data_IF_622073497347
#
_entry.id   IF_622073497347
#
_cell.length_a   1.000
_cell.length_b   1.000
_cell.length_c   1.000
_cell.angle_alpha   90.00
_cell.angle_beta   90.00
_cell.angle_gamma   90.00
#
_symmetry.space_group_name_H-M   'P 1'
#
loop_
_entity.id
_entity.type
_entity.pdbx_description
1 polymer ?
#
# COMPACT_ATOMS: atom_id res chain seq x y z
N UNK A 1 -15.72 -40.28 51.09
CA UNK A 1 -14.50 -39.84 51.84
C UNK A 1 -14.46 -41.82 51.53
N UNK A 2 -13.02 -41.65 50.92
CA UNK A 2 -11.95 -41.40 51.41
C UNK A 2 -11.59 -41.80 49.44
N UNK A 3 -10.71 -40.82 49.12
CA UNK A 3 -9.53 -39.18 49.47
C UNK A 3 -8.52 -40.71 49.48
N UNK A 4 -7.50 -40.08 48.70
CA UNK A 4 -6.07 -40.49 48.55
C UNK A 4 -5.78 -42.24 47.40
N UNK A 5 -4.82 -41.89 46.58
CA UNK A 5 -4.08 -42.68 45.65
C UNK A 5 -4.57 -42.48 44.42
N UNK A 6 -4.52 -41.50 43.48
CA UNK A 6 -4.08 -42.09 42.52
C UNK A 6 -3.60 -40.42 41.58
N UNK A 7 -2.61 -39.33 42.74
CA UNK A 7 -2.04 -38.49 42.10
C UNK A 7 -0.64 -38.74 41.73
N UNK A 8 -0.38 -39.06 40.26
CA UNK A 8 0.48 -39.50 39.82
C UNK A 8 0.10 -39.53 37.70
N UNK A 9 -0.70 -38.55 37.31
CA UNK A 9 -0.61 -38.26 35.82
C UNK A 9 -0.47 -36.74 35.67
N UNK A 10 0.21 -36.00 36.24
CA UNK A 10 0.94 -35.07 35.91
C UNK A 10 1.70 -35.00 35.77
N UNK A 11 2.74 -35.34 34.62
CA UNK A 11 3.43 -35.29 33.79
C UNK A 11 3.66 -35.81 32.40
N UNK A 12 3.25 -35.50 31.17
CA UNK A 12 3.85 -35.95 29.95
C UNK A 12 3.54 -34.72 29.12
N UNK A 13 4.45 -33.78 29.30
CA UNK A 13 5.02 -33.29 27.85
C UNK A 13 4.43 -32.40 26.98
N UNK A 14 4.52 -31.14 27.03
CA UNK A 14 4.82 -29.92 26.57
C UNK A 14 5.50 -30.44 25.09
N UNK A 15 6.09 -31.61 24.07
CA UNK A 15 6.78 -31.26 23.42
C UNK A 15 5.95 -30.87 21.86
N UNK A 16 5.72 -29.63 21.80
CA UNK A 16 5.00 -28.71 21.11
C UNK A 16 6.58 -28.87 20.01
N UNK A 17 6.68 -29.62 19.12
CA UNK A 17 8.12 -29.43 17.75
C UNK A 17 8.49 -27.60 17.07
N UNK A 18 9.59 -27.35 17.63
CA UNK A 18 9.85 -26.16 16.86
C UNK A 18 9.48 -26.24 15.74
N UNK A 19 8.51 -25.44 14.79
CA UNK A 19 8.68 -24.98 13.58
C UNK A 19 10.48 -24.25 13.02
N UNK A 20 11.91 -25.33 12.79
CA UNK A 20 12.30 -25.03 11.95
C UNK A 20 12.04 -24.74 10.79
N UNK A 21 11.76 -22.93 10.52
CA UNK A 21 11.48 -22.98 9.87
C UNK A 21 12.97 -22.70 8.75
N UNK A 22 12.73 -23.39 6.97
CA UNK A 22 13.78 -23.70 6.21
C UNK A 22 14.48 -22.29 6.49
N UNK A 23 15.36 -21.90 6.46
CA UNK A 23 16.36 -20.36 6.34
C UNK A 23 16.22 -20.69 4.59
N UNK A 24 16.19 -19.30 4.16
CA UNK A 24 16.12 -19.20 2.84
C UNK A 24 17.16 -19.65 2.17
N UNK A 25 17.36 -20.26 1.50
CA UNK A 25 18.72 -20.08 0.40
C UNK A 25 19.48 -19.26 -0.15
N UNK A 26 19.96 -18.70 0.21
CA UNK A 26 20.46 -17.46 0.01
C UNK A 26 21.58 -18.28 -1.10
N UNK A 27 21.50 -18.34 -2.63
CA UNK A 27 22.20 -18.31 -3.79
C UNK A 27 22.89 -16.89 -3.66
N UNK A 28 23.50 -17.10 -2.93
CA UNK A 28 25.57 -16.24 -3.36
C UNK A 28 25.41 -16.22 -5.12
N UNK A 29 24.43 -15.19 -5.66
CA UNK A 29 25.08 -14.49 -6.88
C UNK A 29 25.47 -13.71 -6.36
N UNK A 30 26.77 -13.25 -6.03
CA UNK A 30 27.40 -11.87 -6.61
C UNK A 30 27.43 -11.60 -7.67
N UNK A 31 25.92 -10.93 -7.44
CA UNK A 31 25.74 -9.48 -8.29
C UNK A 31 25.91 -8.65 -7.57
N UNK A 32 26.67 -7.47 -7.67
CA UNK A 32 26.66 -6.35 -6.55
C UNK A 32 24.97 -6.27 -6.69
N UNK A 33 24.19 -5.99 -5.35
CA UNK A 33 23.09 -5.37 -5.36
C UNK A 33 23.10 -4.09 -5.29
N UNK A 34 23.55 -3.08 -6.79
CA UNK A 34 23.57 -2.05 -6.69
C UNK A 34 21.94 -1.93 -5.90
N UNK A 35 21.81 -1.65 -4.68
CA UNK A 35 20.56 -0.51 -4.28
C UNK A 35 20.42 0.03 -5.34
N UNK A 36 20.08 0.11 -6.81
CA UNK A 36 19.39 1.45 -7.64
C UNK A 36 18.91 2.44 -6.61
N UNK A 37 19.67 3.43 -5.81
CA UNK A 37 19.39 4.43 -5.32
C UNK A 37 18.45 4.89 -6.63
N UNK A 38 17.39 4.96 -6.88
CA UNK A 38 16.56 5.76 -7.35
C UNK A 38 17.20 7.17 -7.07
N UNK A 39 18.24 6.79 -7.16
CA UNK A 39 18.55 9.07 -7.07
C UNK A 39 17.88 9.66 -8.10
N UNK A 40 17.80 10.75 -7.46
CA UNK A 40 16.51 11.99 -7.75
C UNK A 40 17.89 12.45 -9.49
N UNK A 41 17.36 11.66 -10.24
CA UNK A 41 17.47 12.10 -11.73
C UNK A 41 16.74 13.05 -11.77
N UNK A 42 17.50 14.63 -12.12
CA UNK A 42 16.80 15.70 -12.27
C UNK A 42 15.51 15.46 -13.05
N UNK A 43 14.57 14.67 -13.04
CA UNK A 43 13.70 14.63 -13.51
C UNK A 43 12.15 15.24 -12.94
N UNK A 44 11.79 16.07 -13.72
CA UNK A 44 9.85 16.37 -13.87
C UNK A 44 9.33 15.41 -13.03
N UNK A 45 9.41 15.55 -12.01
CA UNK A 45 7.54 14.35 -11.30
C UNK A 45 6.91 14.18 -12.09
N UNK A 46 6.27 13.07 -12.50
CA UNK A 46 5.06 12.56 -13.12
C UNK A 46 4.42 11.50 -12.43
N UNK A 47 2.64 11.75 -12.73
CA UNK A 47 2.06 10.41 -12.28
C UNK A 47 1.52 9.96 -13.42
N UNK A 48 1.16 8.36 -13.21
CA UNK A 48 0.40 7.46 -13.99
C UNK A 48 -0.19 6.62 -12.81
N UNK A 49 -1.56 6.49 -13.45
CA UNK A 49 -2.75 5.79 -12.44
C UNK A 49 -3.30 4.48 -13.08
N UNK A 50 -3.18 3.51 -13.15
CA UNK A 50 -3.84 2.21 -13.03
C UNK A 50 -5.20 2.00 -11.84
N UNK A 51 -6.40 1.88 -12.88
CA UNK A 51 -7.90 1.49 -11.47
C UNK A 51 -8.43 0.21 -12.22
N UNK A 52 -8.98 -0.11 -10.73
CA UNK A 52 -9.96 -1.23 -11.15
C UNK A 52 -11.18 -0.95 -10.41
N UNK A 53 -12.45 -1.44 -11.26
CA UNK A 53 -13.56 -1.13 -10.32
C UNK A 53 -13.73 -2.92 -9.71
N UNK A 54 -14.11 -3.05 -8.43
CA UNK A 54 -14.98 -4.04 -7.98
C UNK A 54 -16.38 -3.64 -6.91
N UNK A 55 -17.31 -4.04 -7.28
CA UNK A 55 -18.35 -3.64 -6.58
C UNK A 55 -18.49 -2.19 -6.59
N UNK A 56 -18.98 -1.60 -5.27
CA UNK A 56 -19.03 0.36 -5.45
C UNK A 56 -17.39 0.57 -5.02
N UNK A 57 -15.99 0.08 -4.82
CA UNK A 57 -15.01 0.19 -4.75
C UNK A 57 -14.08 0.67 -5.50
N UNK A 58 -13.45 1.51 -5.77
CA UNK A 58 -12.41 2.01 -7.17
C UNK A 58 -10.15 1.37 -6.24
N UNK A 59 -10.01 0.43 -6.40
CA UNK A 59 -8.75 0.06 -6.63
C UNK A 59 -8.19 0.96 -7.37
N UNK A 60 -6.67 1.50 -7.16
CA UNK A 60 -6.22 2.61 -7.43
C UNK A 60 -4.91 2.53 -7.33
N UNK A 61 -4.01 2.46 -7.72
CA UNK A 61 -2.52 2.62 -8.08
C UNK A 61 -1.76 3.44 -8.85
N UNK A 62 -1.07 4.07 -7.79
CA UNK A 62 -0.72 5.70 -8.34
C UNK A 62 1.16 5.26 -8.29
N UNK A 63 1.52 5.62 -9.89
CA UNK A 63 3.30 4.94 -10.49
C UNK A 63 3.69 6.76 -10.40
N UNK A 64 4.78 7.14 -9.46
CA UNK A 64 5.51 8.49 -9.26
C UNK A 64 6.65 7.64 -9.98
N UNK A 65 7.20 8.71 -10.79
CA UNK A 65 8.53 8.62 -11.18
C UNK A 65 9.14 10.10 -10.93
N UNK A 66 10.58 10.06 -10.74
CA UNK A 66 10.96 11.31 -10.07
C UNK A 66 10.52 11.88 -8.64
N UNK A 67 9.45 11.09 -8.07
CA UNK A 67 9.34 11.69 -7.07
C UNK A 67 9.11 10.61 -5.87
N UNK A 68 9.41 10.67 -4.42
CA UNK A 68 9.64 9.71 -3.65
C UNK A 68 9.05 10.16 -2.14
N UNK A 69 8.07 9.57 -1.40
CA UNK A 69 7.27 10.24 -0.50
C UNK A 69 8.33 9.76 1.07
N UNK A 70 9.49 9.34 1.13
CA UNK A 70 10.69 9.13 1.79
C UNK A 70 11.47 9.97 1.93
N UNK A 71 11.82 10.63 1.08
CA UNK A 71 12.82 11.65 0.40
C UNK A 71 12.17 13.27 0.36
N UNK A 72 11.24 13.53 0.02
CA UNK A 72 9.85 14.34 -0.31
C UNK A 72 9.10 14.22 0.44
N UNK A 73 8.61 16.10 1.06
CA UNK A 73 7.55 16.57 1.05
C UNK A 73 6.43 16.04 0.12
N UNK A 74 5.11 15.79 0.64
CA UNK A 74 4.03 15.77 -0.01
C UNK A 74 3.12 15.00 0.26
N UNK A 75 2.05 14.71 -0.85
CA UNK A 75 0.86 13.66 -0.53
C UNK A 75 -0.15 14.01 -2.08
N UNK A 76 -0.21 13.09 -2.15
CA UNK A 76 -1.62 12.73 -3.09
C UNK A 76 -3.02 13.44 -2.71
N UNK A 77 -3.02 14.17 -3.68
CA UNK A 77 -5.24 14.43 -3.02
C UNK A 77 -5.74 14.28 -3.66
N UNK A 78 -6.73 13.52 -3.57
CA UNK A 78 -7.93 12.70 -4.11
C UNK A 78 -9.27 13.67 -4.16
N UNK A 79 -9.64 14.05 -5.25
CA UNK A 79 -10.95 14.41 -5.62
C UNK A 79 -12.13 13.44 -6.13
N UNK A 80 -13.27 13.55 -5.80
CA UNK A 80 -14.02 12.65 -6.63
C UNK A 80 -15.20 13.98 -6.88
N UNK A 81 -15.92 14.00 -8.27
CA UNK A 81 -16.66 14.52 -8.68
C UNK A 81 -16.32 16.84 -7.62
N UNK A 82 -15.26 16.47 -7.97
CA UNK A 82 -14.76 17.86 -7.85
C UNK A 82 -14.51 18.13 -6.29
N UNK A 83 -15.00 17.29 -5.78
CA UNK A 83 -15.43 17.47 -3.97
C UNK A 83 -14.15 16.43 -3.50
N UNK A 84 -13.05 17.13 -2.24
CA UNK A 84 -12.39 16.35 -1.91
C UNK A 84 -12.76 15.36 -1.16
N UNK A 85 -11.49 14.25 -1.11
CA UNK A 85 -12.36 12.80 -0.90
C UNK A 85 -11.49 12.19 0.43
N UNK A 86 -10.05 12.18 -0.48
CA UNK A 86 -8.83 11.52 0.50
C UNK A 86 -7.27 12.81 0.56
N UNK A 87 -6.40 12.43 1.40
CA UNK A 87 -5.12 12.81 1.66
C UNK A 87 -4.24 11.14 1.65
N UNK A 88 -3.80 11.05 0.93
CA UNK A 88 -2.30 9.85 0.86
C UNK A 88 -1.17 9.73 0.74
N UNK A 89 -0.13 9.42 1.21
CA UNK A 89 1.39 9.41 1.11
C UNK A 89 1.80 7.63 0.79
N UNK A 90 0.69 7.07 -0.03
CA UNK A 90 0.65 5.67 -0.21
C UNK A 90 0.38 5.94 -2.21
N UNK A 91 0.83 5.00 -2.58
CA UNK A 91 0.97 4.81 -4.22
C UNK A 91 -0.06 3.54 -4.33
N UNK A 92 -0.55 2.81 -3.59
CA UNK A 92 -1.71 2.23 -3.73
C UNK A 92 -3.05 2.71 -2.77
N UNK A 93 -4.26 2.36 -3.16
CA UNK A 93 -5.72 2.72 -2.39
C UNK A 93 -6.78 2.37 -2.48
N UNK A 94 -7.84 2.39 -1.72
CA UNK A 94 -9.13 2.05 -2.17
C UNK A 94 -10.06 3.17 -1.84
N UNK A 95 -10.74 3.79 -3.35
CA UNK A 95 -11.90 4.37 -2.87
C UNK A 95 -13.06 3.74 -2.49
N UNK A 96 -13.55 3.76 -1.31
CA UNK A 96 -14.41 2.67 -1.18
C UNK A 96 -16.52 3.08 -1.40
N UNK A 97 -17.24 2.45 -1.42
CA UNK A 97 -18.45 2.92 -1.17
C UNK A 97 -19.05 3.92 -2.25
N UNK A 98 -18.41 3.85 -3.36
CA UNK A 98 -18.92 4.68 -4.45
C UNK A 98 -20.50 4.85 -4.61
N UNK A 99 -21.22 5.76 -4.85
CA UNK A 99 -22.42 5.36 -5.48
C UNK A 99 -22.45 5.01 -6.61
N UNK A 100 -24.15 4.76 -6.83
CA UNK A 100 -24.03 3.95 -8.34
C UNK A 100 -24.08 5.36 -9.38
N UNK A 101 -23.74 5.19 -10.59
CA UNK A 101 -23.09 5.78 -11.11
C UNK A 101 -21.87 6.18 -11.97
N UNK A 102 -21.43 7.72 -12.90
CA UNK A 102 -20.69 7.88 -13.11
C UNK A 102 -20.01 8.52 -12.38
N UNK A 103 -18.48 8.23 -12.22
CA UNK A 103 -17.52 9.12 -11.22
C UNK A 103 -16.30 9.67 -11.80
N UNK A 104 -16.04 10.78 -11.81
CA UNK A 104 -14.90 11.35 -11.98
C UNK A 104 -13.63 11.71 -11.27
N UNK A 105 -12.66 10.76 -11.02
CA UNK A 105 -11.72 11.03 -9.84
C UNK A 105 -10.55 11.54 -10.48
N UNK A 106 -10.00 12.89 -10.03
CA UNK A 106 -8.62 13.88 -10.05
C UNK A 106 -7.60 13.33 -8.88
N UNK A 107 -6.59 12.97 -9.15
CA UNK A 107 -5.24 12.49 -8.22
C UNK A 107 -4.29 13.54 -8.73
N UNK A 108 -3.72 14.42 -7.58
CA UNK A 108 -3.00 15.34 -8.08
C UNK A 108 -1.57 14.90 -6.78
N UNK A 109 -0.58 15.38 -7.12
CA UNK A 109 1.16 15.32 -6.20
C UNK A 109 0.54 16.79 -5.55
N UNK A 110 0.63 16.87 -4.46
CA UNK A 110 0.91 18.38 -3.20
C UNK A 110 1.86 18.77 -2.63
N UNK A 111 2.70 19.57 -2.68
CA UNK A 111 3.32 19.95 -1.48
C UNK A 111 3.34 20.27 -0.40
N UNK A 112 1.88 21.04 -0.45
CA UNK A 112 1.32 21.59 1.08
C UNK A 112 -0.19 21.58 0.59
N UNK A 113 -1.10 22.00 1.41
CA UNK A 113 -1.89 22.11 1.53
C UNK A 113 -2.66 23.48 -0.15
N UNK A 114 -1.83 24.22 -0.47
CA UNK A 114 -1.72 25.16 -1.25
C UNK A 114 -1.01 25.54 -2.30
N UNK A 115 0.06 24.35 -2.17
CA UNK A 115 1.20 24.34 -3.12
C UNK A 115 1.01 23.02 -3.95
N UNK A 116 1.10 23.28 -5.42
CA UNK A 116 1.03 21.92 -5.74
C UNK A 116 2.70 21.45 -6.71
N UNK A 117 2.64 20.22 -7.02
CA UNK A 117 3.87 20.23 -8.04
C UNK A 117 3.08 20.36 -9.37
N UNK A 118 2.14 20.60 -10.16
CA UNK A 118 1.25 20.52 -10.87
C UNK A 118 1.39 19.04 -11.52
N UNK A 119 1.28 17.92 -11.18
CA UNK A 119 1.23 16.44 -11.50
C UNK A 119 0.30 15.99 -11.05
N UNK A 120 -0.77 15.81 -12.13
CA UNK A 120 -2.10 15.27 -11.55
C UNK A 120 -2.50 14.41 -13.18
N UNK A 121 -3.66 13.26 -12.44
CA UNK A 121 -4.18 12.75 -13.67
C UNK A 121 -5.35 12.32 -12.99
N UNK A 122 -6.41 12.54 -14.22
CA UNK A 122 -8.34 12.69 -13.65
C UNK A 122 -8.30 11.44 -14.98
N UNK A 123 -9.42 10.56 -14.40
CA UNK A 123 -9.88 9.18 -15.05
C UNK A 123 -11.79 9.27 -14.44
N UNK A 124 -12.27 8.78 -14.98
CA UNK A 124 -13.66 8.35 -15.21
C UNK A 124 -14.23 6.56 -14.70
N UNK A 125 -14.73 6.30 -13.68
CA UNK A 125 -15.17 4.89 -13.51
C UNK A 125 -16.74 5.32 -13.41
N UNK A 126 -17.47 4.08 -13.79
CA UNK A 126 -18.73 3.77 -14.11
C UNK A 126 -19.06 2.44 -12.71
N UNK A 127 -19.98 3.16 -12.04
CA UNK A 127 -20.19 1.80 -11.27
C UNK A 127 -21.88 1.17 -11.06
N UNK A 128 -21.79 0.11 -10.95
CA UNK A 128 -23.21 -0.87 -12.17
C UNK A 128 -23.69 -1.32 -10.36
#
# INVERSE_FOLDING_TARGET
MRLLLTTALCAVSLLGCNHDKPKPETKTSSQPWAAETFGAMNTKPSLMVHQHVKGQNVYVECILSGFSFSTESGFLQITVDGKPFKEMKQAAFVLSDLPKGSHTVTIELMKSKEESYQVRNTFTVEII
#
